data_IF_259135971864
#
_entry.id   IF_259135971864
#
_cell.length_a   1.000
_cell.length_b   1.000
_cell.length_c   1.000
_cell.angle_alpha   90.00
_cell.angle_beta   90.00
_cell.angle_gamma   90.00
#
_symmetry.space_group_name_H-M   'P 1'
#
loop_
_entity.id
_entity.type
_entity.pdbx_description
1 polymer ?
#
# COMPACT_ATOMS: atom_id res chain seq x y z
N UNK A 1 -2.58 11.56 12.25
CA UNK A 1 -2.36 11.89 10.77
C UNK A 1 -3.30 11.46 10.33
N UNK A 2 -4.49 11.72 9.62
CA UNK A 2 -5.66 10.82 8.96
C UNK A 2 -4.87 9.82 8.20
N UNK A 3 -3.60 10.12 7.00
CA UNK A 3 -3.65 9.34 5.65
C UNK A 3 -2.83 8.48 6.49
N UNK A 4 -2.35 8.31 7.41
CA UNK A 4 -1.29 7.15 8.28
C UNK A 4 -2.83 6.34 8.49
N UNK A 5 -3.55 6.44 9.17
CA UNK A 5 -4.98 6.01 9.63
C UNK A 5 -5.52 5.09 8.46
N UNK A 6 -6.17 5.75 7.12
CA UNK A 6 -6.64 5.46 6.03
C UNK A 6 -5.75 4.75 5.28
N UNK A 7 -4.29 4.38 5.43
CA UNK A 7 -3.25 3.25 5.09
C UNK A 7 -3.35 2.25 5.10
N UNK A 8 -3.02 1.67 6.97
CA UNK A 8 -3.73 0.88 8.02
C UNK A 8 -5.36 0.54 7.41
N UNK A 9 -6.02 1.47 7.19
CA UNK A 9 -7.64 0.30 6.38
C UNK A 9 -7.40 0.37 5.37
N UNK A 10 -6.79 0.74 4.61
CA UNK A 10 -6.92 0.24 2.49
C UNK A 10 -5.89 -1.34 3.00
N UNK A 11 -4.79 -1.80 3.98
CA UNK A 11 -4.27 -2.37 4.17
C UNK A 11 -4.87 -3.91 4.67
N UNK A 12 -5.73 -3.77 5.86
CA UNK A 12 -7.11 -3.86 6.18
C UNK A 12 -7.89 -4.57 5.00
N UNK A 13 -8.55 -3.79 4.34
CA UNK A 13 -9.14 -4.27 2.97
C UNK A 13 -8.72 -4.99 2.44
N UNK A 14 -7.69 -4.83 1.84
CA UNK A 14 -6.67 -5.59 0.94
C UNK A 14 -6.39 -6.72 1.38
N UNK A 15 -6.26 -7.24 2.78
CA UNK A 15 -5.83 -8.25 2.92
C UNK A 15 -6.75 -9.32 2.98
N UNK A 16 -7.95 -8.64 3.37
CA UNK A 16 -9.64 -9.12 3.33
C UNK A 16 -9.38 -10.27 1.88
N UNK A 17 -9.27 -9.36 0.79
CA UNK A 17 -9.99 -9.43 -0.67
C UNK A 17 -8.71 -10.36 -1.18
N UNK A 18 -7.39 -10.39 -0.94
CA UNK A 18 -6.27 -11.28 -1.23
C UNK A 18 -7.09 -12.51 -0.64
N UNK A 19 -7.01 -12.41 1.12
CA UNK A 19 -6.94 -14.08 1.56
C UNK A 19 -9.14 -14.30 0.91
N UNK A 20 -9.95 -13.72 -0.02
CA UNK A 20 -10.27 -14.74 -0.90
C UNK A 20 -9.42 -14.84 -2.33
N UNK A 21 -9.31 -13.87 -2.36
CA UNK A 21 -8.77 -13.89 -4.25
C UNK A 21 -7.49 -15.05 -4.46
N UNK A 22 -7.07 -15.07 -3.79
CA UNK A 22 -5.58 -16.30 -3.01
C UNK A 22 -5.65 -17.15 -3.60
N UNK A 23 -7.19 -17.89 -3.03
CA UNK A 23 -8.09 -19.45 -3.78
C UNK A 23 -7.61 -19.13 -5.13
N UNK A 24 -7.84 -18.85 -5.94
CA UNK A 24 -7.82 -19.10 -7.51
C UNK A 24 -5.89 -18.71 -7.54
N UNK A 25 -5.83 -19.92 -8.07
CA UNK A 25 -3.97 -19.97 -8.28
C UNK A 25 -3.66 -18.80 -9.00
N UNK A 26 -4.51 -18.37 -10.30
CA UNK A 26 -3.93 -17.57 -10.95
C UNK A 26 -3.59 -16.65 -10.74
N UNK A 27 -4.26 -16.12 -9.75
CA UNK A 27 -4.77 -14.81 -9.40
C UNK A 27 -3.25 -14.34 -8.07
N UNK A 28 -2.72 -15.51 -7.66
CA UNK A 28 -1.68 -15.52 -6.33
C UNK A 28 -0.38 -14.63 -6.60
N UNK A 29 -0.26 -14.43 -8.17
CA UNK A 29 0.97 -13.33 -8.15
C UNK A 29 0.40 -12.20 -8.31
N UNK A 30 -0.64 -11.59 -8.58
CA UNK A 30 -1.06 -10.43 -8.05
C UNK A 30 -1.20 -9.93 -7.04
N UNK A 31 -2.00 -10.76 -6.17
CA UNK A 31 -2.33 -11.15 -4.75
C UNK A 31 -0.99 -10.47 -4.18
N UNK A 32 -0.05 -11.03 -4.08
CA UNK A 32 1.26 -10.38 -3.62
C UNK A 32 1.93 -9.45 -4.10
N UNK A 33 1.50 -8.85 -5.35
CA UNK A 33 1.68 -7.46 -5.79
C UNK A 33 1.05 -6.58 -5.01
N UNK A 34 -0.46 -6.68 -4.74
CA UNK A 34 -1.66 -5.92 -4.62
C UNK A 34 -1.42 -5.68 -2.53
N UNK A 35 -0.92 -7.29 -2.08
CA UNK A 35 -0.31 -7.14 -0.49
C UNK A 35 0.81 -5.90 -0.28
N UNK A 36 2.03 -6.51 -0.98
CA UNK A 36 3.06 -5.67 -1.10
C UNK A 36 2.72 -3.90 -0.83
N UNK A 37 1.87 -3.75 -2.39
CA UNK A 37 1.80 -2.19 -2.55
C UNK A 37 1.29 -1.82 -1.49
N UNK A 38 -0.25 -2.42 -0.84
CA UNK A 38 -1.05 -1.89 -0.15
C UNK A 38 -0.10 -1.58 1.53
N UNK A 39 0.52 -2.36 1.76
CA UNK A 39 1.06 -2.13 3.14
C UNK A 39 2.67 -1.61 2.78
N UNK A 40 3.01 -1.20 1.72
CA UNK A 40 4.06 -0.47 1.54
C UNK A 40 3.60 1.55 1.49
N UNK A 41 2.28 1.38 1.35
CA UNK A 41 1.42 2.53 1.69
C UNK A 41 1.77 3.94 2.86
N UNK A 42 1.43 2.70 4.17
CA UNK A 42 1.41 2.67 5.48
C UNK A 42 2.74 2.77 6.25
N UNK A 43 3.53 1.72 5.60
CA UNK A 43 5.44 2.02 5.84
C UNK A 43 5.91 2.93 5.28
N UNK A 44 5.60 3.36 4.08
CA UNK A 44 6.62 4.61 3.78
C UNK A 44 5.76 6.53 4.54
N UNK A 45 4.57 6.44 4.55
CA UNK A 45 4.04 7.26 5.65
C UNK A 45 4.84 7.41 7.01
N UNK A 46 4.87 6.58 7.84
CA UNK A 46 5.63 6.48 9.00
C UNK A 46 7.21 6.77 9.08
N UNK A 47 7.64 5.69 7.85
CA UNK A 47 9.30 6.48 7.51
C UNK A 47 9.39 7.89 7.41
N UNK A 48 8.42 8.51 6.69
CA UNK A 48 8.60 10.06 6.24
C UNK A 48 8.10 10.53 7.32
N UNK A 49 7.32 10.65 8.78
CA UNK A 49 7.26 10.68 9.41
C UNK A 49 8.43 11.04 10.62
N UNK A 50 9.18 9.78 10.44
CA UNK A 50 10.01 9.91 11.32
C UNK A 50 11.52 10.56 10.99
N UNK A 51 11.22 10.84 9.37
CA UNK A 51 12.63 12.15 8.95
C UNK A 51 12.57 13.69 9.44
N UNK A 52 14.09 13.94 10.14
CA UNK A 52 14.39 15.50 10.36
C UNK A 52 14.43 16.48 9.23
N UNK A 53 14.40 16.18 8.16
CA UNK A 53 14.46 17.02 6.89
C UNK A 53 13.34 16.86 6.09
N UNK A 54 12.87 18.09 6.06
CA UNK A 54 11.34 18.04 4.92
C UNK A 54 11.13 17.77 3.88
N UNK A 55 12.65 17.58 3.17
CA UNK A 55 13.12 17.09 1.76
C UNK A 55 12.95 15.99 1.87
N UNK A 56 13.34 14.91 2.89
CA UNK A 56 13.57 13.85 3.01
C UNK A 56 12.13 13.19 2.95
N UNK A 57 11.30 13.82 4.43
CA UNK A 57 9.85 13.77 4.41
C UNK A 57 8.88 13.65 3.06
N UNK A 58 9.08 14.67 2.09
CA UNK A 58 8.54 15.00 1.26
C UNK A 58 8.99 13.76 -0.08
N UNK A 59 9.95 13.07 0.25
CA UNK A 59 10.12 11.77 -0.83
C UNK A 59 9.83 10.38 -0.44
N UNK A 60 9.67 10.13 0.64
CA UNK A 60 8.78 9.18 1.52
C UNK A 60 7.24 9.12 1.11
N UNK A 61 6.88 10.44 1.35
CA UNK A 61 5.31 10.62 1.34
C UNK A 61 4.78 10.11 -0.34
N UNK A 62 6.13 10.78 -1.27
CA UNK A 62 6.11 10.66 -2.60
C UNK A 62 5.84 8.97 -3.03
N UNK A 63 7.00 8.16 -2.66
CA UNK A 63 6.94 6.77 -2.19
C UNK A 63 5.64 5.88 -2.11
N UNK A 64 5.08 6.58 -0.77
CA UNK A 64 3.60 6.19 -0.23
C UNK A 64 2.78 6.64 -1.40
N UNK A 65 2.51 7.64 -2.24
CA UNK A 65 1.83 8.03 -3.24
C UNK A 65 1.93 7.49 -4.22
N UNK A 66 2.75 6.51 -4.70
CA UNK A 66 3.64 5.84 -5.70
C UNK A 66 2.81 4.55 -5.62
N UNK A 67 2.96 3.81 -4.05
CA UNK A 67 2.60 2.46 -3.45
C UNK A 67 1.12 2.49 -3.60
N UNK A 68 0.32 3.48 -3.47
CA UNK A 68 -1.43 4.01 -3.47
C UNK A 68 -1.72 3.51 -4.54
N UNK A 69 -0.99 4.32 -5.43
CA UNK A 69 -1.32 3.88 -7.54
C UNK A 69 -0.93 2.98 -7.87
N UNK A 70 -0.36 1.91 -7.62
CA UNK A 70 0.39 1.01 -8.24
C UNK A 70 -1.30 0.03 -6.81
N UNK A 71 -1.03 -0.04 -6.13
CA UNK A 71 -2.32 -0.38 -4.77
C UNK A 71 -3.18 -0.19 -6.10
N UNK A 72 -4.03 0.73 -6.26
CA UNK A 72 -5.36 0.62 -6.87
C UNK A 72 -4.95 -0.24 -8.40
N UNK A 73 -3.76 -0.11 -9.41
CA UNK A 73 -3.70 -0.69 -10.17
C UNK A 73 -3.66 -1.83 -10.49
N UNK A 74 -3.81 -2.45 -9.09
CA UNK A 74 -4.00 -4.12 -8.96
C UNK A 74 -5.15 -4.08 -9.16
N UNK A 75 -6.04 -3.78 -8.46
CA UNK A 75 -7.44 -4.03 -8.20
C UNK A 75 -8.59 -3.69 -9.80
N UNK A 76 -7.52 -2.90 -10.48
CA UNK A 76 -8.05 -2.71 -11.42
C UNK A 76 -8.08 -3.80 -12.82
N UNK A 77 -7.11 -4.22 -12.95
CA UNK A 77 -6.18 -5.73 -13.31
C UNK A 77 -6.85 -6.83 -12.95
N UNK A 78 -7.14 -7.09 -12.20
CA UNK A 78 -7.72 -8.32 -11.68
C UNK A 78 -9.29 -8.34 -11.69
#
# INVERSE_FOLDING_TARGET
MNVYRYSLFLSDIAWNDISELAQNKILISSCDQLYRSAGSVSANIAEGYSRKSKLDQARFYEYALGSARECRGWYFKM
#
